data_IF_449016170864
#
_entry.id   IF_449016170864
#
_cell.length_a   1.000
_cell.length_b   1.000
_cell.length_c   1.000
_cell.angle_alpha   90.00
_cell.angle_beta   90.00
_cell.angle_gamma   90.00
#
_symmetry.space_group_name_H-M   'P 1'
#
loop_
_entity.id
_entity.type
_entity.pdbx_description
1 polymer ?
#
# COMPACT_ATOMS: atom_id res chain seq x y z
N UNK A 1 -3.80 -12.70 2.22
CA UNK A 1 -4.87 -13.83 1.65
C UNK A 1 -5.12 -15.36 2.32
N UNK A 2 -6.06 -15.17 3.67
CA UNK A 2 -5.95 -16.60 4.57
C UNK A 2 -4.03 -16.86 5.11
N UNK A 3 -3.63 -15.94 5.68
CA UNK A 3 -2.04 -16.21 5.96
C UNK A 3 -1.08 -16.58 4.89
N UNK A 4 -1.60 -16.38 3.13
CA UNK A 4 -0.69 -16.48 1.94
C UNK A 4 -0.56 -15.04 1.85
N UNK A 5 1.18 -15.07 1.55
CA UNK A 5 1.85 -13.21 1.42
C UNK A 5 1.84 -13.56 -0.47
N UNK A 6 1.10 -12.96 -0.68
CA UNK A 6 1.14 -12.85 -2.08
C UNK A 6 1.62 -11.82 -2.81
N UNK A 7 2.31 -11.50 -2.18
CA UNK A 7 3.99 -10.64 -2.44
C UNK A 7 5.23 -11.71 -3.35
N UNK A 8 5.25 -12.45 -2.61
CA UNK A 8 6.11 -13.96 -3.26
C UNK A 8 5.93 -14.26 -4.21
N UNK A 9 4.54 -14.05 -4.83
CA UNK A 9 3.87 -15.19 -6.27
C UNK A 9 4.54 -14.15 -7.11
N UNK A 10 4.77 -14.69 -8.49
CA UNK A 10 4.86 -14.42 -9.86
C UNK A 10 3.36 -13.26 -9.92
N UNK A 11 3.79 -12.08 -10.44
CA UNK A 11 2.36 -10.98 -10.33
C UNK A 11 1.01 -11.43 -11.18
N UNK A 12 1.47 -12.44 -12.27
CA UNK A 12 0.33 -13.05 -12.42
C UNK A 12 -0.82 -13.89 -11.68
N UNK A 13 0.42 -14.57 -10.95
CA UNK A 13 -0.84 -15.64 -9.47
C UNK A 13 -1.55 -14.86 -8.59
N UNK A 14 -0.21 -13.45 -8.17
CA UNK A 14 -0.78 -12.69 -7.16
C UNK A 14 -2.22 -11.99 -8.06
N UNK A 15 -2.53 -11.60 -8.74
CA UNK A 15 -3.55 -11.18 -9.44
C UNK A 15 -4.94 -12.08 -9.58
N UNK A 16 -4.76 -13.40 -9.63
CA UNK A 16 -5.37 -14.64 -9.98
C UNK A 16 -6.13 -14.70 -8.38
N UNK A 17 -5.00 -14.39 -7.05
CA UNK A 17 -5.77 -14.47 -6.13
C UNK A 17 -6.06 -13.43 -5.70
N UNK A 18 -5.98 -12.58 -6.01
CA UNK A 18 -6.27 -11.31 -5.61
C UNK A 18 -7.61 -10.64 -6.22
N UNK A 19 -8.26 -11.52 -7.55
CA UNK A 19 -9.23 -11.65 -7.93
C UNK A 19 -10.36 -12.28 -7.90
N UNK A 20 -9.98 -13.90 -7.38
CA UNK A 20 -10.55 -14.62 -6.43
C UNK A 20 -11.37 -13.92 -5.13
N UNK A 21 -10.88 -13.59 -4.42
CA UNK A 21 -11.05 -12.61 -3.03
C UNK A 21 -12.19 -11.42 -3.25
N UNK A 22 -11.61 -10.62 -4.48
CA UNK A 22 -11.77 -9.05 -4.59
C UNK A 22 -12.88 -9.25 -5.42
N UNK A 23 -12.98 -10.09 -6.11
CA UNK A 23 -13.61 -9.73 -7.40
C UNK A 23 -12.80 -9.44 -8.70
N UNK A 24 -13.30 -8.94 -9.94
CA UNK A 24 -13.07 -8.17 -11.48
C UNK A 24 -12.10 -6.62 -10.51
N UNK A 25 -10.70 -6.63 -10.96
CA UNK A 25 -10.66 -5.41 -11.14
C UNK A 25 -11.33 -4.22 -12.06
N UNK A 26 -11.55 -2.96 -10.90
CA UNK A 26 -11.40 -1.81 -11.73
C UNK A 26 -11.28 -0.87 -12.87
N UNK A 27 -9.74 -1.33 -12.74
CA UNK A 27 -8.73 -0.52 -13.61
C UNK A 27 -7.77 -1.49 -13.46
N UNK A 28 -7.08 -1.54 -14.66
CA UNK A 28 -5.56 -2.06 -15.27
C UNK A 28 -4.69 -1.03 -16.15
N UNK A 29 -4.04 -0.24 -15.57
CA UNK A 29 -3.07 0.69 -16.44
C UNK A 29 -2.29 -0.25 -17.46
N UNK A 30 -2.31 0.93 -18.51
CA UNK A 30 -1.17 0.93 -19.09
C UNK A 30 0.44 -0.06 -18.82
N UNK A 31 1.50 -0.46 -18.80
CA UNK A 31 2.81 -0.67 -18.87
C UNK A 31 3.03 0.66 -19.03
N UNK A 32 4.11 1.09 -17.88
CA UNK A 32 4.56 2.72 -18.00
C UNK A 32 3.63 3.45 -17.33
N UNK A 33 2.53 3.12 -16.65
CA UNK A 33 1.64 4.42 -16.16
C UNK A 33 1.39 3.82 -14.62
N UNK A 34 2.51 3.40 -14.54
CA UNK A 34 2.09 2.51 -13.11
C UNK A 34 2.33 3.86 -11.73
N UNK A 35 3.28 4.74 -11.78
CA UNK A 35 3.28 6.43 -11.72
C UNK A 35 3.58 7.77 -12.23
N UNK A 36 3.34 8.69 -12.21
CA UNK A 36 3.43 9.60 -13.02
C UNK A 36 4.83 10.03 -13.13
N UNK A 37 5.82 9.89 -11.63
CA UNK A 37 7.27 10.26 -11.75
C UNK A 37 8.02 9.47 -11.99
N UNK A 38 8.02 7.81 -11.26
CA UNK A 38 9.55 7.45 -11.37
C UNK A 38 9.49 5.68 -12.18
N UNK A 39 8.10 4.98 -11.86
CA UNK A 39 8.14 3.59 -12.77
C UNK A 39 7.63 3.75 -14.14
N UNK A 40 8.16 3.94 -15.45
CA UNK A 40 8.51 3.79 -16.57
C UNK A 40 7.70 2.39 -17.18
N UNK A 41 8.06 1.36 -15.85
CA UNK A 41 8.44 -0.34 -15.77
C UNK A 41 7.74 -1.03 -15.50
N UNK A 42 6.41 -0.26 -14.82
CA UNK A 42 5.48 -1.32 -14.07
C UNK A 42 4.06 -0.88 -14.59
N UNK A 43 2.75 -1.41 -14.00
CA UNK A 43 1.34 -1.48 -13.91
C UNK A 43 0.94 -1.54 -12.85
N UNK A 44 -0.48 -0.73 -12.46
CA UNK A 44 -1.53 -0.89 -11.92
C UNK A 44 -2.25 -1.58 -11.77
N UNK A 45 -2.93 -2.47 -10.77
CA UNK A 45 -4.16 -2.51 -10.76
C UNK A 45 -5.33 -2.26 -9.49
N UNK A 46 -6.54 -1.96 -9.65
CA UNK A 46 -7.22 -1.45 -9.04
C UNK A 46 -8.27 -2.22 -8.05
N UNK A 47 -8.76 -2.31 -7.21
CA UNK A 47 -10.06 -2.57 -6.65
C UNK A 47 -10.61 -1.53 -5.38
N UNK A 48 -11.40 -1.18 -6.10
CA UNK A 48 -11.97 0.07 -5.33
C UNK A 48 -11.01 0.96 -5.10
N UNK A 49 -10.61 0.56 -3.87
CA UNK A 49 -9.64 1.79 -3.14
C UNK A 49 -8.81 1.08 -2.56
N UNK A 50 -8.19 -0.09 -3.16
CA UNK A 50 -7.46 -1.05 -3.33
C UNK A 50 -6.33 -0.83 -4.50
N UNK A 51 -4.80 -0.80 -4.52
CA UNK A 51 -4.26 -0.79 -5.42
C UNK A 51 -3.08 -1.54 -5.05
N UNK A 52 -2.42 -2.47 -6.21
CA UNK A 52 -1.24 -3.07 -6.31
C UNK A 52 -0.71 -2.51 -7.26
N UNK A 53 0.91 -1.89 -7.40
CA UNK A 53 1.92 -2.05 -8.37
C UNK A 53 2.48 -3.37 -8.70
N UNK A 54 2.40 -3.39 -9.78
CA UNK A 54 3.57 -4.09 -10.33
C UNK A 54 4.55 -3.90 -11.40
N UNK A 55 6.19 -4.63 -10.87
CA UNK A 55 7.09 -4.51 -11.66
C UNK A 55 7.42 -5.11 -12.89
N UNK A 56 7.37 -4.74 -13.71
CA UNK A 56 7.39 -5.35 -15.08
C UNK A 56 8.96 -5.89 -15.43
N UNK A 57 9.81 -5.01 -15.37
CA UNK A 57 11.16 -4.62 -15.38
C UNK A 57 12.41 -4.58 -14.27
N UNK A 58 13.43 -4.65 -14.49
CA UNK A 58 14.53 -4.55 -13.37
C UNK A 58 14.31 -2.81 -13.22
N UNK A 59 15.16 -2.04 -11.98
CA UNK A 59 14.76 -0.79 -12.16
C UNK A 59 16.35 -0.71 -12.05
N UNK A 60 16.29 -0.04 -13.15
CA UNK A 60 17.85 0.79 -13.47
C UNK A 60 18.51 1.32 -12.56
N UNK A 61 17.72 2.35 -11.59
CA UNK A 61 18.00 3.59 -10.55
C UNK A 61 18.22 2.70 -9.47
N UNK A 62 18.15 1.43 -9.37
CA UNK A 62 18.37 0.86 -7.96
C UNK A 62 17.64 0.84 -6.80
N UNK A 63 16.83 1.25 -6.50
CA UNK A 63 16.08 1.90 -5.39
C UNK A 63 15.24 1.00 -4.91
N UNK A 64 15.19 0.03 -3.78
CA UNK A 64 14.09 -0.84 -3.37
C UNK A 64 14.55 -1.89 -3.86
N UNK A 65 13.63 -3.16 -3.20
CA UNK A 65 14.29 -4.65 -3.26
C UNK A 65 12.98 -5.08 -4.12
N UNK A 66 12.50 -4.15 -5.13
CA UNK A 66 11.10 -4.64 -5.66
C UNK A 66 11.25 -6.06 -7.17
N UNK A 67 11.12 -7.02 -6.96
CA UNK A 67 11.45 -7.17 -7.94
C UNK A 67 11.12 -7.54 -9.21
N UNK A 68 11.52 -8.15 -10.23
CA UNK A 68 11.10 -7.87 -11.73
C UNK A 68 9.76 -9.15 -11.77
N UNK A 69 8.83 -8.77 -12.14
CA UNK A 69 7.86 -9.99 -12.45
C UNK A 69 6.62 -10.14 -10.86
N UNK A 70 6.87 -9.72 -10.09
CA UNK A 70 6.22 -9.29 -8.52
C UNK A 70 5.21 -8.09 -8.25
N UNK A 71 4.58 -8.08 -7.32
CA UNK A 71 4.25 -6.92 -6.36
C UNK A 71 5.30 -5.73 -5.81
N UNK A 72 5.10 -5.08 -6.64
CA UNK A 72 6.21 -3.89 -5.93
C UNK A 72 5.57 -3.21 -4.77
N UNK A 73 4.78 -2.98 -4.59
CA UNK A 73 3.57 -2.20 -3.33
C UNK A 73 2.36 -1.87 -3.84
N UNK A 74 1.86 -1.74 -2.54
CA UNK A 74 0.09 -1.89 -2.61
C UNK A 74 -0.03 -0.32 -1.66
N UNK A 75 -1.60 0.49 -2.00
CA UNK A 75 -2.05 1.71 -1.02
C UNK A 75 -3.11 1.26 -0.93
N UNK A 76 -3.95 1.66 -0.05
CA UNK A 76 -5.26 1.66 0.07
C UNK A 76 -5.42 3.18 -0.08
N UNK A 77 -6.59 3.69 -0.71
CA UNK A 77 -7.09 5.25 -0.78
C UNK A 77 -6.06 6.23 -1.59
N UNK A 78 -5.60 5.59 -2.26
CA UNK A 78 -4.59 6.67 -3.00
C UNK A 78 -5.36 7.99 -3.86
N UNK A 79 -7.08 7.76 -4.60
CA UNK A 79 -7.65 8.85 -4.77
C UNK A 79 -8.40 9.48 -3.50
N UNK A 80 -7.42 10.16 -2.47
CA UNK A 80 -7.50 10.84 -1.72
C UNK A 80 -9.30 11.01 -1.38
N UNK A 81 -10.64 10.21 -0.95
CA UNK A 81 -11.55 10.39 -1.06
C UNK A 81 -12.02 10.76 0.45
N UNK A 82 -12.42 11.59 0.33
CA UNK A 82 -12.91 12.75 1.73
C UNK A 82 -13.65 12.07 3.01
N UNK A 83 -13.83 10.69 2.39
CA UNK A 83 -14.86 10.06 3.42
C UNK A 83 -14.34 8.63 3.03
N UNK A 84 -13.30 7.74 3.90
CA UNK A 84 -12.67 6.67 3.11
C UNK A 84 -13.49 5.52 4.51
N UNK A 85 -15.16 5.88 4.65
CA UNK A 85 -15.93 4.99 5.22
C UNK A 85 -15.94 3.55 4.32
N UNK A 86 -15.18 2.33 5.01
CA UNK A 86 -15.71 0.82 3.86
C UNK A 86 -14.45 0.37 3.64
N UNK A 87 -12.92 0.59 3.73
CA UNK A 87 -12.07 -0.61 3.10
C UNK A 87 -12.60 -1.81 3.94
N UNK A 88 -12.90 -2.72 2.80
CA UNK A 88 -12.72 -4.08 3.32
C UNK A 88 -11.51 -4.72 3.81
N UNK A 89 -10.49 -3.96 4.15
CA UNK A 89 -8.71 -3.75 4.41
C UNK A 89 -8.72 -3.49 5.66
N UNK A 90 -8.56 -4.44 6.50
CA UNK A 90 -7.56 -4.66 8.01
C UNK A 90 -6.23 -5.03 8.08
N UNK A 91 -5.55 -4.40 8.89
CA UNK A 91 -4.09 -4.46 9.24
C UNK A 91 -4.11 -4.68 10.61
N UNK A 92 -3.84 -6.16 11.37
CA UNK A 92 -4.24 -6.37 12.78
C UNK A 92 -5.45 -5.36 13.19
N UNK A 93 -6.17 -5.06 12.72
CA UNK A 93 -7.81 -4.56 13.26
C UNK A 93 -7.93 -3.42 12.97
N UNK A 94 -6.79 -2.89 12.34
CA UNK A 94 -6.42 -1.52 11.85
C UNK A 94 -7.61 -1.37 10.45
N UNK A 95 -7.83 -0.20 10.04
CA UNK A 95 -8.98 -0.02 8.37
C UNK A 95 -8.37 1.31 8.64
N UNK A 96 -8.50 2.39 7.33
CA UNK A 96 -8.90 3.50 6.75
C UNK A 96 -9.94 3.77 7.81
N UNK A 97 -9.69 4.89 8.39
CA UNK A 97 -10.51 5.56 9.61
C UNK A 97 -10.26 5.08 10.77
N UNK A 98 -9.52 4.60 10.80
CA UNK A 98 -8.90 4.18 12.74
C UNK A 98 -7.75 4.84 13.17
N UNK A 99 -8.35 5.45 14.30
CA UNK A 99 -7.58 6.82 15.14
C UNK A 99 -5.64 6.29 14.80
N UNK A 100 -5.13 7.44 15.06
CA UNK A 100 -3.90 7.34 15.75
C UNK A 100 -3.35 7.02 16.83
N UNK A 101 -4.53 6.95 17.94
CA UNK A 101 -4.40 7.26 19.00
C UNK A 101 -4.71 5.31 18.97
N UNK A 102 -5.69 4.55 18.66
CA UNK A 102 -5.78 3.20 17.97
C UNK A 102 -4.75 2.37 17.15
N UNK A 103 -3.53 3.49 16.67
CA UNK A 103 -2.62 2.39 15.94
C UNK A 103 -1.29 2.51 16.79
N UNK A 104 -1.19 3.44 17.56
CA UNK A 104 -0.21 3.74 18.88
C UNK A 104 -0.33 2.33 19.28
N UNK A 105 -1.43 2.08 19.59
CA UNK A 105 -1.75 0.80 20.58
C UNK A 105 -1.94 -0.56 19.81
N UNK A 106 -2.07 -0.70 18.78
CA UNK A 106 -1.94 -1.92 18.04
C UNK A 106 -0.54 -1.68 17.53
N UNK A 107 0.29 -1.04 17.08
CA UNK A 107 1.60 -0.90 17.26
C UNK A 107 2.88 -0.44 17.86
N UNK A 108 2.63 -0.80 18.99
CA UNK A 108 3.48 0.18 20.40
C UNK A 108 4.79 0.76 19.74
N UNK A 109 5.80 -0.23 18.92
CA UNK A 109 6.86 -0.20 18.34
C UNK A 109 7.02 0.96 16.59
N UNK A 110 6.25 1.20 16.18
CA UNK A 110 6.21 2.05 15.20
C UNK A 110 7.00 3.56 15.33
N UNK A 111 7.39 3.51 13.89
CA UNK A 111 8.68 4.71 14.24
C UNK A 111 7.19 6.04 13.62
N UNK A 112 7.20 6.92 14.24
CA UNK A 112 6.08 7.71 14.12
C UNK A 112 7.10 9.56 13.09
N UNK A 113 6.19 10.23 12.25
CA UNK A 113 7.54 11.60 12.25
C UNK A 113 6.04 12.13 11.20
N UNK A 114 6.60 13.38 10.88
CA UNK A 114 5.93 14.19 9.69
C UNK A 114 6.42 13.95 8.19
N UNK A 115 5.48 13.56 7.65
CA UNK A 115 5.35 13.28 6.23
C UNK A 115 5.47 14.80 5.26
N UNK A 116 4.99 14.58 4.23
CA UNK A 116 4.76 15.55 3.27
C UNK A 116 3.30 16.48 3.89
N UNK A 117 3.37 17.18 4.55
CA UNK A 117 2.24 17.36 4.94
C UNK A 117 1.01 16.64 5.54
N UNK A 118 1.67 14.97 6.24
CA UNK A 118 0.72 14.68 6.78
C UNK A 118 1.52 13.96 8.35
N UNK A 119 0.85 13.68 9.00
CA UNK A 119 1.88 12.56 10.01
C UNK A 119 1.82 11.17 9.84
N UNK A 120 2.68 10.50 9.79
CA UNK A 120 3.15 9.35 9.27
C UNK A 120 3.66 8.24 10.07
N UNK A 121 2.60 7.12 10.54
CA UNK A 121 3.26 6.11 11.20
C UNK A 121 3.78 5.01 10.93
N UNK A 122 5.08 4.77 10.66
CA UNK A 122 5.56 3.43 9.95
C UNK A 122 5.70 2.30 10.68
N UNK A 123 5.16 1.30 10.49
CA UNK A 123 5.39 -0.09 10.50
C UNK A 123 6.26 -0.66 10.23
N UNK A 124 7.80 -0.99 10.72
CA UNK A 124 8.25 -2.00 9.98
C UNK A 124 8.02 -3.58 10.81
N UNK A 125 8.06 -4.01 9.69
CA UNK A 125 7.68 -5.60 10.20
C UNK A 125 8.39 -6.44 9.37
N UNK A 126 9.71 -6.22 9.05
CA UNK A 126 10.80 -7.27 8.58
C UNK A 126 11.43 -6.84 7.34
N UNK A 127 13.19 -7.42 7.08
CA UNK A 127 13.53 -7.49 5.38
C UNK A 127 12.77 -6.90 4.10
N UNK A 128 11.49 -7.59 4.42
CA UNK A 128 10.72 -7.37 2.46
C UNK A 128 10.58 -5.97 2.80
N UNK A 129 10.44 -5.38 1.36
CA UNK A 129 9.33 -3.90 0.99
C UNK A 129 8.08 -3.98 1.41
N UNK A 130 7.73 -5.42 1.04
CA UNK A 130 5.67 -5.36 1.32
C UNK A 130 5.86 -5.50 2.75
N UNK A 131 6.66 -5.52 3.73
CA UNK A 131 6.79 -6.49 5.30
C UNK A 131 6.21 -4.90 6.63
N UNK A 132 6.42 -4.02 5.41
CA UNK A 132 6.57 -3.03 5.95
C UNK A 132 4.95 -1.95 5.91
N UNK A 133 4.53 -1.17 6.31
CA UNK A 133 3.27 -0.42 5.91
C UNK A 133 3.29 0.82 6.53
N UNK A 134 3.12 2.33 5.82
CA UNK A 134 2.88 3.37 6.23
C UNK A 134 1.30 3.91 6.65
N UNK A 135 0.90 4.51 7.71
CA UNK A 135 -0.65 4.63 8.01
C UNK A 135 -0.30 6.35 8.19
N UNK A 136 -1.00 6.99 7.22
CA UNK A 136 -0.96 8.41 6.92
C UNK A 136 -2.57 9.33 7.43
N UNK A 137 -1.82 10.49 8.45
CA UNK A 137 -3.16 11.24 8.93
C UNK A 137 -2.61 12.59 9.10
N UNK A 138 -3.94 13.04 9.22
CA UNK A 138 -4.02 14.61 8.76
C UNK A 138 -2.90 15.29 9.80
N UNK A 139 -2.87 15.24 10.92
CA UNK A 139 -2.05 15.98 12.40
C UNK A 139 -1.96 14.45 12.99
N UNK A 140 -0.75 14.64 13.98
CA UNK A 140 -0.29 13.74 15.15
C UNK A 140 -1.18 13.83 16.26
N UNK A 141 -2.91 15.05 16.31
CA UNK A 141 -3.56 14.04 17.23
C UNK A 141 -4.10 13.06 17.51
N UNK A 142 -3.88 12.33 18.49
CA UNK A 142 -4.47 10.91 19.04
C UNK A 142 -6.08 10.59 18.37
N UNK A 143 -6.89 11.67 18.23
CA UNK A 143 -8.21 11.17 17.57
C UNK A 143 -8.03 11.10 15.89
N UNK A 144 -6.97 11.78 15.06
CA UNK A 144 -7.10 11.99 13.50
C UNK A 144 -6.93 10.68 13.41
N UNK A 145 -7.13 10.62 12.07
CA UNK A 145 -8.23 9.36 11.50
C UNK A 145 -7.29 8.82 9.84
N UNK A 146 -6.82 7.30 10.26
CA UNK A 146 -5.82 6.87 8.57
C UNK A 146 -6.79 7.28 7.71
N UNK A 147 -6.06 8.35 6.79
CA UNK A 147 -7.08 8.55 5.43
C UNK A 147 -5.93 8.09 4.48
N UNK A 148 -5.24 7.16 4.46
CA UNK A 148 -4.08 6.72 3.43
C UNK A 148 -3.77 5.37 4.31
N UNK A 149 -2.83 4.73 3.47
CA UNK A 149 -2.18 3.21 3.85
C UNK A 149 -1.49 2.81 2.67
N UNK A 150 0.08 2.79 2.57
CA UNK A 150 0.60 2.27 1.75
C UNK A 150 1.94 0.93 2.06
N UNK A 151 2.25 0.26 1.48
CA UNK A 151 3.33 -0.93 1.58
C UNK A 151 4.41 -0.63 0.44
N UNK A 152 5.90 -0.56 0.17
CA UNK A 152 7.04 -1.41 -0.87
C UNK A 152 6.72 0.56 -1.14
N UNK A 153 6.81 0.17 -2.92
CA UNK A 153 6.62 1.29 -3.81
C UNK A 153 5.29 1.97 -3.55
N UNK A 154 5.02 3.12 -3.31
CA UNK A 154 3.89 3.96 -3.32
C UNK A 154 3.95 4.90 -4.28
N UNK A 155 3.51 5.07 -5.07
CA UNK A 155 3.23 6.51 -6.07
C UNK A 155 3.23 7.53 -5.41
N UNK A 156 4.03 8.88 -5.28
CA UNK A 156 3.71 9.91 -4.72
C UNK A 156 4.61 10.17 -3.08
N UNK A 157 5.23 9.41 -2.83
CA UNK A 157 6.36 9.68 -1.69
C UNK A 157 7.25 10.18 -2.27
#
# INVERSE_FOLDING_TARGET
LDGEDVSTLPYEQAIVRLTQVLGEPDETTPVGSACETHVSLGFAVRWNDFRVLVQTEDNPYGGGNARKGHIAGWDLNYVWVEDPVNSSFTMNGLSLGSTLGAARLAFPDAEEGEGDGDWVLRIDSGPDVLSGASLHFETDSPDARAQFMDSGYACGS
#
